data_IF_768612149518
#
_entry.id   IF_768612149518
#
_cell.length_a   1.000
_cell.length_b   1.000
_cell.length_c   1.000
_cell.angle_alpha   90.00
_cell.angle_beta   90.00
_cell.angle_gamma   90.00
#
_symmetry.space_group_name_H-M   'P 1'
#
loop_
_entity.id
_entity.type
_entity.pdbx_description
1 polymer ?
#
# COMPACT_ATOMS: atom_id res chain seq x y z
N UNK A 1 14.26 -23.48 -9.14
CA UNK A 1 12.91 -22.85 -9.52
C UNK A 1 11.74 -23.79 -8.63
N UNK A 2 10.96 -23.31 -8.04
CA UNK A 2 10.03 -23.70 -7.04
C UNK A 2 8.74 -23.32 -7.52
N UNK A 3 8.42 -24.06 -8.99
CA UNK A 3 6.62 -23.99 -9.26
C UNK A 3 5.69 -23.63 -8.39
N UNK A 4 5.69 -22.19 -8.16
CA UNK A 4 4.51 -21.62 -7.28
C UNK A 4 2.96 -22.07 -7.62
N UNK A 5 2.48 -23.06 -7.31
CA UNK A 5 1.41 -23.54 -7.75
C UNK A 5 0.18 -22.65 -7.20
N UNK A 6 0.03 -21.71 -7.86
CA UNK A 6 -1.13 -20.50 -7.78
C UNK A 6 -2.54 -21.37 -8.46
N UNK A 7 -2.83 -22.74 -7.98
CA UNK A 7 -3.81 -23.44 -8.45
C UNK A 7 -5.09 -22.67 -8.70
N UNK A 8 -5.45 -23.04 -10.34
CA UNK A 8 -6.45 -22.51 -10.71
C UNK A 8 -7.76 -23.13 -9.70
N UNK A 9 -8.66 -22.08 -9.67
CA UNK A 9 -10.33 -22.80 -8.52
C UNK A 9 -10.57 -24.05 -9.52
N UNK A 10 -10.35 -25.26 -8.72
CA UNK A 10 -10.39 -26.66 -9.30
C UNK A 10 -12.08 -26.59 -8.77
N UNK A 11 -13.05 -26.94 -9.49
CA UNK A 11 -14.73 -27.42 -9.03
C UNK A 11 -14.61 -28.94 -8.46
N UNK A 12 -13.55 -30.16 -9.33
CA UNK A 12 -13.18 -30.92 -9.12
C UNK A 12 -12.73 -31.22 -7.35
N UNK A 13 -11.66 -30.28 -6.94
CA UNK A 13 -11.24 -30.55 -5.65
C UNK A 13 -12.39 -30.06 -4.48
N UNK A 14 -13.46 -28.99 -4.80
CA UNK A 14 -14.48 -28.44 -4.28
C UNK A 14 -15.46 -29.82 -3.85
N UNK A 15 -15.99 -30.40 -5.06
CA UNK A 15 -16.66 -31.67 -5.11
C UNK A 15 -16.26 -32.84 -4.72
N UNK A 16 -14.98 -32.73 -4.20
CA UNK A 16 -14.41 -34.23 -3.90
C UNK A 16 -14.32 -33.85 -2.26
N UNK A 17 -14.33 -32.59 -1.59
CA UNK A 17 -13.87 -32.31 0.13
C UNK A 17 -15.90 -32.38 0.41
N UNK A 18 -16.72 -32.18 -0.49
CA UNK A 18 -18.10 -32.45 -0.63
C UNK A 18 -18.29 -33.79 -0.07
N UNK A 19 -17.72 -34.46 -0.97
CA UNK A 19 -18.53 -35.66 -1.03
C UNK A 19 -17.54 -36.73 0.19
N UNK A 20 -16.27 -36.45 0.42
CA UNK A 20 -15.78 -36.74 1.92
C UNK A 20 -16.42 -36.06 3.19
N UNK A 21 -16.79 -35.11 3.45
CA UNK A 21 -17.98 -34.71 4.43
C UNK A 21 -19.06 -35.35 4.20
N UNK A 22 -19.92 -35.77 3.38
CA UNK A 22 -21.19 -36.36 3.14
C UNK A 22 -20.93 -37.21 3.52
N UNK A 23 -19.79 -38.75 3.23
CA UNK A 23 -19.67 -39.88 3.47
C UNK A 23 -19.15 -39.39 5.07
N UNK A 24 -18.35 -38.27 5.59
CA UNK A 24 -18.09 -38.84 7.30
C UNK A 24 -19.27 -38.83 7.87
N UNK A 25 -20.58 -37.97 7.32
CA UNK A 25 -21.88 -37.71 7.95
C UNK A 25 -22.79 -39.00 7.59
N UNK A 26 -22.53 -39.83 6.78
CA UNK A 26 -23.37 -40.66 6.14
C UNK A 26 -22.89 -42.46 6.80
N UNK A 27 -22.11 -42.26 7.41
CA UNK A 27 -21.51 -43.80 7.84
C UNK A 27 -22.15 -43.80 9.24
N UNK A 28 -22.69 -45.03 9.43
CA UNK A 28 -23.33 -45.28 10.71
C UNK A 28 -22.95 -45.78 12.01
N UNK A 29 -21.97 -44.84 11.69
CA UNK A 29 -20.79 -44.66 13.15
C UNK A 29 -20.20 -43.15 13.28
N UNK A 30 -20.41 -42.29 13.80
CA UNK A 30 -19.78 -40.66 13.94
C UNK A 30 -18.93 -40.79 14.36
N UNK A 31 -18.09 -41.49 14.26
CA UNK A 31 -16.45 -40.70 14.74
C UNK A 31 -16.18 -38.40 14.56
N UNK A 32 -16.27 -38.34 15.13
CA UNK A 32 -16.32 -37.25 15.66
C UNK A 32 -15.17 -36.68 15.12
N UNK A 33 -14.29 -37.36 15.14
CA UNK A 33 -12.94 -37.06 15.16
C UNK A 33 -12.69 -36.56 13.00
N UNK A 34 -13.14 -37.86 12.63
CA UNK A 34 -13.71 -37.74 11.15
C UNK A 34 -14.04 -36.53 10.62
N UNK A 35 -15.50 -36.41 11.12
CA UNK A 35 -16.16 -35.26 11.14
C UNK A 35 -15.23 -33.95 10.74
N UNK A 36 -15.01 -33.68 11.98
CA UNK A 36 -13.75 -32.54 12.18
C UNK A 36 -12.61 -32.54 10.89
N UNK A 37 -11.97 -33.84 10.78
CA UNK A 37 -11.22 -33.92 9.69
C UNK A 37 -11.43 -33.52 8.50
N UNK A 38 -12.77 -34.00 8.14
CA UNK A 38 -13.99 -33.54 6.65
C UNK A 38 -13.57 -32.39 6.62
N UNK A 39 -14.20 -31.74 8.02
CA UNK A 39 -14.64 -30.30 7.48
C UNK A 39 -13.68 -29.36 7.38
N UNK A 40 -12.36 -29.78 8.31
CA UNK A 40 -11.27 -28.99 8.21
C UNK A 40 -10.64 -29.07 6.75
N UNK A 41 -10.60 -30.35 6.20
CA UNK A 41 -10.38 -30.05 4.59
C UNK A 41 -11.21 -29.48 3.72
N UNK A 42 -12.72 -29.66 3.65
CA UNK A 42 -13.44 -29.13 3.22
C UNK A 42 -13.09 -26.90 3.25
N UNK A 43 -12.83 -26.34 4.49
CA UNK A 43 -12.18 -24.97 4.95
C UNK A 43 -11.24 -24.69 4.28
N UNK A 44 -10.02 -25.59 4.13
CA UNK A 44 -8.88 -25.21 3.24
C UNK A 44 -9.18 -25.12 1.93
N UNK A 45 -9.85 -26.47 1.30
CA UNK A 45 -10.41 -26.62 0.08
C UNK A 45 -11.22 -25.01 -0.59
N UNK A 46 -12.10 -24.66 -0.03
CA UNK A 46 -12.57 -23.45 0.12
C UNK A 46 -12.04 -22.40 0.01
N UNK A 47 -10.93 -21.98 0.98
CA UNK A 47 -10.34 -21.16 1.31
C UNK A 47 -9.27 -21.40 -0.36
N UNK A 48 -8.79 -22.04 -0.55
CA UNK A 48 -8.13 -22.20 -1.86
C UNK A 48 -8.54 -21.91 -2.91
N UNK A 49 -10.06 -22.15 -2.93
CA UNK A 49 -10.65 -21.52 -4.31
C UNK A 49 -10.61 -20.44 -4.43
N UNK A 50 -11.71 -19.87 -3.29
CA UNK A 50 -11.87 -18.28 -2.83
C UNK A 50 -10.51 -17.77 -3.35
N UNK A 51 -9.74 -17.97 -2.94
CA UNK A 51 -7.71 -17.22 -3.27
C UNK A 51 -7.70 -17.41 -4.40
N UNK A 52 -7.72 -18.40 -5.69
CA UNK A 52 -7.81 -18.90 -6.84
C UNK A 52 -8.83 -17.98 -7.59
N UNK A 53 -9.94 -18.02 -7.10
CA UNK A 53 -11.19 -17.03 -8.18
C UNK A 53 -10.78 -15.41 -7.85
N UNK A 54 -10.06 -15.02 -6.72
CA UNK A 54 -9.98 -14.00 -6.75
C UNK A 54 -8.58 -13.30 -7.34
N UNK A 55 -7.87 -14.55 -7.22
CA UNK A 55 -6.56 -14.24 -8.87
C UNK A 55 -7.24 -14.09 -10.24
N UNK A 56 -8.05 -14.44 -10.86
CA UNK A 56 -8.36 -14.78 -11.81
C UNK A 56 -8.71 -13.28 -11.73
N UNK A 57 -8.13 -12.52 -12.87
CA UNK A 57 -7.68 -12.22 -14.03
C UNK A 57 -8.73 -11.36 -14.81
N UNK A 58 -9.45 -10.55 -14.32
CA UNK A 58 -10.13 -9.71 -15.00
C UNK A 58 -9.11 -7.97 -14.42
N UNK A 59 -8.39 -7.81 -14.81
CA UNK A 59 -7.68 -6.60 -14.74
C UNK A 59 -8.59 -5.36 -15.23
N UNK A 60 -9.56 -4.88 -13.70
CA UNK A 60 -10.53 -3.86 -14.34
C UNK A 60 -9.90 -2.64 -14.25
N UNK A 61 -8.60 -2.17 -13.23
CA UNK A 61 -8.25 -0.98 -12.97
C UNK A 61 -6.35 -1.24 -13.71
N UNK A 62 -5.78 -0.44 -14.51
CA UNK A 62 -4.39 -0.91 -14.93
C UNK A 62 -3.84 -0.45 -13.96
N UNK A 63 -2.44 -1.09 -14.02
CA UNK A 63 -1.40 -1.36 -12.72
C UNK A 63 -0.27 -0.43 -13.50
N UNK A 64 0.01 0.88 -12.93
CA UNK A 64 1.33 1.65 -12.95
C UNK A 64 2.59 1.11 -13.27
N UNK A 65 3.42 1.21 -14.06
CA UNK A 65 4.89 1.34 -14.63
C UNK A 65 5.67 1.43 -14.11
N UNK A 66 6.82 0.96 -12.70
CA UNK A 66 7.86 1.77 -12.37
C UNK A 66 9.01 1.33 -13.10
N UNK A 67 10.05 2.50 -13.57
CA UNK A 67 11.92 2.21 -14.59
C UNK A 67 12.37 2.81 -13.29
N UNK A 68 11.91 3.40 -12.28
CA UNK A 68 13.29 3.73 -11.48
C UNK A 68 13.90 5.32 -11.89
N UNK A 69 14.93 6.00 -11.57
CA UNK A 69 15.42 6.67 -11.86
C UNK A 69 14.89 8.03 -11.27
N UNK A 70 14.32 9.15 -11.37
CA UNK A 70 13.45 10.63 -10.28
C UNK A 70 11.88 9.99 -10.91
N UNK A 71 11.31 8.98 -11.07
CA UNK A 71 9.98 8.74 -10.41
C UNK A 71 9.51 8.73 -9.08
N UNK A 72 8.80 9.28 -8.42
CA UNK A 72 8.60 8.72 -7.36
C UNK A 72 8.11 7.51 -6.84
N UNK A 73 8.69 7.01 -6.14
CA UNK A 73 8.41 5.38 -5.33
C UNK A 73 7.97 5.53 -4.63
N UNK A 74 6.85 6.87 -3.75
CA UNK A 74 6.15 6.47 -2.80
C UNK A 74 4.57 6.85 -3.79
N UNK A 75 4.37 7.72 -4.33
CA UNK A 75 3.40 7.77 -5.18
C UNK A 75 3.10 6.31 -6.15
N UNK A 76 4.24 6.01 -6.80
CA UNK A 76 4.01 4.53 -7.44
C UNK A 76 3.42 3.73 -6.44
N UNK A 77 3.68 3.06 -5.15
CA UNK A 77 3.53 2.14 -4.47
C UNK A 77 2.09 2.32 -4.17
N UNK A 78 1.88 3.48 -3.49
CA UNK A 78 0.85 3.86 -3.66
C UNK A 78 -0.57 3.46 -4.35
N UNK A 79 -0.13 4.26 -5.46
CA UNK A 79 -0.81 3.65 -6.77
C UNK A 79 -1.17 2.29 -7.27
N UNK A 80 0.03 1.56 -7.49
CA UNK A 80 0.40 0.25 -7.45
C UNK A 80 -0.84 -0.67 -6.29
N UNK A 81 -0.50 -0.24 -5.39
CA UNK A 81 -1.05 -0.77 -4.25
C UNK A 81 -2.81 -0.59 -4.28
N UNK A 82 -3.35 0.67 -4.82
CA UNK A 82 -4.78 1.01 -4.73
C UNK A 82 -5.17 0.65 -6.23
N UNK A 83 -4.81 0.24 -7.17
CA UNK A 83 -4.59 -0.58 -8.64
C UNK A 83 -4.78 -2.53 -8.20
N UNK A 84 -4.17 -2.69 -7.13
CA UNK A 84 -3.93 -4.21 -6.97
C UNK A 84 -5.38 -4.27 -6.07
N UNK A 85 -5.49 -3.33 -5.28
CA UNK A 85 -7.29 -3.28 -4.75
C UNK A 85 -8.05 -3.71 -5.03
N UNK A 86 -8.27 -2.48 -6.36
CA UNK A 86 -9.79 -2.49 -7.18
C UNK A 86 -9.84 -3.96 -7.86
N UNK A 87 -8.41 -3.97 -8.34
CA UNK A 87 -8.23 -5.56 -8.90
C UNK A 87 -8.68 -7.16 -7.92
N UNK A 88 -8.83 -6.10 -6.84
CA UNK A 88 -8.77 -7.55 -6.03
C UNK A 88 -7.57 -8.84 -5.84
N UNK A 89 -6.60 -7.63 -5.70
CA UNK A 89 -5.49 -8.88 -5.74
C UNK A 89 -4.57 -8.60 -4.25
N UNK A 90 -4.49 -10.06 -3.81
CA UNK A 90 -4.26 -10.13 -2.24
C UNK A 90 -2.54 -10.02 -2.42
N UNK A 91 -1.67 -10.41 -1.10
CA UNK A 91 -0.42 -9.68 -1.29
C UNK A 91 0.69 -11.08 -1.96
N UNK A 92 -0.22 -12.14 -1.82
CA UNK A 92 0.85 -13.42 -2.75
C UNK A 92 0.61 -12.95 -4.34
N UNK A 93 0.19 -12.54 -4.60
CA UNK A 93 -0.83 -11.53 -6.27
C UNK A 93 0.48 -10.92 -6.84
N UNK A 94 0.29 -9.97 -5.53
CA UNK A 94 0.69 -8.40 -5.75
C UNK A 94 2.46 -9.23 -6.09
N UNK A 95 2.89 -10.19 -5.44
CA UNK A 95 4.46 -10.30 -5.49
C UNK A 95 4.51 -11.01 -6.60
N UNK A 96 3.60 -11.85 -7.14
CA UNK A 96 3.94 -12.69 -8.45
C UNK A 96 3.66 -11.54 -9.54
N UNK A 97 2.82 -10.83 -9.73
CA UNK A 97 2.48 -9.78 -10.89
C UNK A 97 3.50 -8.30 -10.47
N UNK A 98 4.42 -8.29 -9.50
CA UNK A 98 4.82 -6.61 -9.60
C UNK A 98 6.04 -6.69 -10.08
N UNK A 99 6.93 -7.80 -10.57
CA UNK A 99 8.37 -7.64 -11.50
C UNK A 99 8.01 -7.11 -12.99
N UNK A 100 6.87 -7.46 -13.32
CA UNK A 100 6.25 -7.45 -14.50
C UNK A 100 5.94 -6.33 -14.69
N UNK A 101 5.64 -5.41 -14.02
CA UNK A 101 5.77 -3.37 -13.88
C UNK A 101 7.02 -2.95 -13.47
N UNK A 102 7.90 -3.98 -13.22
CA UNK A 102 9.21 -3.27 -13.08
C UNK A 102 9.91 -3.04 -14.48
N UNK A 103 11.01 -2.17 -14.82
CA UNK A 103 11.11 -2.06 -16.07
C UNK A 103 12.03 -1.03 -15.56
N UNK A 104 13.46 -1.11 -17.47
CA UNK A 104 14.60 -0.40 -16.91
C UNK A 104 15.55 -0.48 -15.92
N UNK A 105 16.30 0.30 -15.13
CA UNK A 105 16.74 0.25 -13.83
C UNK A 105 16.16 -0.88 -13.20
N UNK A 106 15.07 -0.09 -12.64
CA UNK A 106 14.24 -1.27 -11.49
C UNK A 106 13.87 -2.63 -12.16
N UNK A 107 13.58 -2.79 -12.65
CA UNK A 107 13.42 -4.71 -13.48
C UNK A 107 15.10 -5.55 -13.32
N UNK A 108 16.16 -4.39 -13.31
CA UNK A 108 17.71 -5.04 -13.18
C UNK A 108 17.56 -5.12 -11.66
N UNK A 109 17.40 -4.20 -10.88
CA UNK A 109 17.52 -4.06 -9.62
C UNK A 109 16.60 -5.11 -9.24
N UNK A 110 15.43 -5.59 -9.55
CA UNK A 110 14.68 -6.84 -8.85
C UNK A 110 15.57 -8.08 -9.13
N UNK A 111 16.39 -8.48 -10.26
CA UNK A 111 17.18 -9.59 -10.59
C UNK A 111 18.10 -9.62 -9.62
N UNK A 112 18.63 -8.49 -8.49
CA UNK A 112 19.78 -8.68 -8.09
C UNK A 112 19.12 -9.14 -6.54
N UNK A 113 17.96 -8.73 -6.17
CA UNK A 113 17.15 -9.09 -5.23
C UNK A 113 16.07 -10.68 -5.44
N UNK A 114 16.14 -10.98 -6.00
CA UNK A 114 15.00 -12.28 -6.32
C UNK A 114 16.19 -13.43 -5.64
N UNK A 115 17.26 -13.19 -5.50
CA UNK A 115 17.98 -14.65 -4.24
C UNK A 115 17.72 -14.21 -3.41
N UNK A 116 17.23 -12.81 -2.64
CA UNK A 116 16.79 -12.60 -1.00
C UNK A 116 15.29 -13.58 -1.22
N UNK A 117 15.16 -13.95 0.04
CA UNK A 117 13.97 -14.42 -0.12
C UNK A 117 12.75 -12.99 0.50
N UNK A 118 12.39 -12.16 -0.85
CA UNK A 118 11.45 -11.11 -0.29
C UNK A 118 9.94 -12.45 -0.59
N UNK A 119 8.94 -12.27 0.27
CA UNK A 119 8.28 -13.17 0.61
C UNK A 119 7.30 -12.65 1.32
N UNK A 120 7.33 -11.37 1.26
CA UNK A 120 6.62 -10.57 2.42
C UNK A 120 6.22 -9.29 1.27
N UNK A 121 4.71 -8.77 1.02
CA UNK A 121 4.43 -7.76 0.26
C UNK A 121 4.70 -6.58 0.81
N UNK A 122 3.86 -6.28 2.22
CA UNK A 122 4.32 -5.39 3.18
C UNK A 122 4.18 -5.83 4.80
N UNK A 123 4.23 -4.88 5.89
CA UNK A 123 4.37 -5.32 6.86
C UNK A 123 5.68 -4.88 7.70
N UNK A 124 5.98 -5.58 8.91
CA UNK A 124 7.41 -4.97 9.55
C UNK A 124 8.13 -4.89 8.38
N UNK A 125 9.10 -3.81 8.76
CA UNK A 125 10.51 -3.19 7.99
C UNK A 125 11.29 -3.98 8.02
N UNK A 126 11.43 -5.27 7.54
CA UNK A 126 12.55 -6.24 7.10
C UNK A 126 13.00 -6.61 5.70
N UNK A 127 14.19 -6.83 5.60
CA UNK A 127 14.92 -7.68 4.65
C UNK A 127 13.92 -8.39 3.64
N UNK A 128 12.69 -8.73 3.76
CA UNK A 128 12.13 -10.00 3.48
C UNK A 128 10.91 -9.35 3.00
N UNK A 129 10.46 -8.42 3.28
CA UNK A 129 9.11 -7.46 2.96
C UNK A 129 9.73 -6.52 1.94
N UNK A 130 9.10 -6.57 0.64
CA UNK A 130 9.09 -6.05 -0.57
C UNK A 130 8.90 -3.97 -0.23
N UNK A 131 7.64 -3.79 -0.18
CA UNK A 131 7.58 -2.52 0.12
C UNK A 131 8.90 -1.79 1.17
N UNK A 132 9.63 -2.80 1.93
CA UNK A 132 10.50 -1.88 2.71
C UNK A 132 12.05 -1.80 1.80
N UNK A 133 12.30 -3.16 1.45
CA UNK A 133 13.35 -3.08 0.15
C UNK A 133 13.24 -2.14 -0.73
N UNK A 134 12.37 -2.52 -1.02
CA UNK A 134 11.59 -1.15 -2.37
C UNK A 134 12.15 0.12 -2.02
N UNK A 135 11.18 0.65 -0.87
CA UNK A 135 11.58 2.10 -0.54
C UNK A 135 13.22 2.10 -0.13
N UNK A 136 14.07 1.23 0.49
CA UNK A 136 15.46 1.85 0.59
C UNK A 136 16.03 2.07 -0.74
N UNK A 137 16.07 1.38 -1.75
CA UNK A 137 16.29 1.14 -2.79
C UNK A 137 15.94 2.54 -3.29
N UNK A 138 14.61 2.72 -3.73
CA UNK A 138 14.02 4.12 -4.62
C UNK A 138 13.90 5.27 -4.34
N UNK A 139 13.74 5.39 -2.56
CA UNK A 139 13.39 6.23 -1.82
C UNK A 139 14.98 6.95 -1.60
N UNK A 140 15.49 7.34 -2.64
CA UNK A 140 17.00 7.98 -2.61
C UNK A 140 17.32 9.23 -1.52
N UNK A 141 17.99 9.39 -1.28
CA UNK A 141 18.35 10.63 -0.22
C UNK A 141 18.46 11.93 -0.98
N UNK A 142 18.73 11.41 -2.36
CA UNK A 142 18.70 13.24 -2.85
C UNK A 142 17.51 13.09 -3.58
N UNK A 143 16.02 12.56 -3.37
CA UNK A 143 15.11 12.86 -3.52
C UNK A 143 14.05 13.50 -2.13
N UNK A 144 15.18 12.35 -0.91
CA UNK A 144 14.08 12.88 0.30
C UNK A 144 14.76 14.78 0.72
N UNK A 145 16.09 15.24 -0.36
CA UNK A 145 16.70 16.20 -0.20
C UNK A 145 15.62 17.06 -0.88
N UNK A 146 15.29 16.77 -2.25
CA UNK A 146 14.44 17.61 -3.19
C UNK A 146 12.95 17.62 -2.57
N UNK A 147 12.42 16.65 -1.99
CA UNK A 147 11.35 16.79 -1.61
C UNK A 147 11.28 17.57 -0.37
N UNK A 148 12.33 17.56 0.59
CA UNK A 148 12.60 18.51 1.89
C UNK A 148 12.74 20.18 1.16
N UNK A 149 13.52 20.22 0.77
CA UNK A 149 13.36 21.61 -0.32
C UNK A 149 12.36 22.39 -0.66
N UNK A 150 11.67 21.08 -1.40
CA UNK A 150 10.32 21.71 -1.65
C UNK A 150 9.63 21.72 -0.85
N UNK A 151 9.34 21.18 0.32
CA UNK A 151 8.29 21.27 1.52
C UNK A 151 8.81 22.44 2.57
N UNK A 152 9.72 23.39 2.42
CA UNK A 152 10.47 24.63 2.82
C UNK A 152 10.19 25.57 2.26
N UNK A 153 10.03 25.60 0.54
CA UNK A 153 9.79 26.57 0.18
C UNK A 153 8.53 26.79 -0.44
N UNK A 154 7.25 25.52 -0.12
CA UNK A 154 6.09 25.73 -0.32
C UNK A 154 5.74 26.43 0.25
N UNK A 155 4.90 27.35 -0.22
CA UNK A 155 3.98 28.71 0.09
C UNK A 155 2.58 28.71 -0.86
N UNK A 156 1.87 28.76 0.02
CA UNK A 156 -0.05 28.81 -0.96
C UNK A 156 0.34 29.87 -1.92
N UNK A 157 -0.31 29.47 -3.23
CA UNK A 157 -0.33 30.58 -4.24
C UNK A 157 -1.27 31.09 -3.86
N UNK A 158 -1.67 32.82 -4.73
CA UNK A 158 -2.55 33.74 -4.32
C UNK A 158 -3.78 33.26 -5.02
N UNK A 159 -3.91 32.14 -5.82
CA UNK A 159 -5.10 31.52 -6.58
C UNK A 159 -4.97 30.01 -6.13
N UNK A 160 -4.43 29.35 -5.25
CA UNK A 160 -4.55 28.15 -4.88
C UNK A 160 -5.69 27.89 -3.44
N UNK A 161 -6.69 27.03 -3.75
CA UNK A 161 -7.24 26.76 -2.69
C UNK A 161 -6.81 26.29 -1.10
N UNK A 162 -6.92 26.47 -0.19
CA UNK A 162 -6.68 25.79 1.13
C UNK A 162 -6.46 24.41 1.32
N UNK A 163 -6.96 23.35 0.48
CA UNK A 163 -7.46 22.29 -0.09
C UNK A 163 -6.09 21.52 -0.52
N UNK A 164 -6.06 22.30 -2.15
CA UNK A 164 -5.13 22.03 -2.69
C UNK A 164 -3.68 22.16 -1.71
N UNK A 165 -3.12 23.30 -1.12
CA UNK A 165 -2.45 23.66 -0.44
C UNK A 165 -1.76 22.76 0.59
N UNK A 166 -3.14 22.18 1.36
CA UNK A 166 -3.29 20.97 2.19
C UNK A 166 -2.63 19.63 1.69
N UNK A 167 -3.70 19.05 0.35
CA UNK A 167 -2.86 18.03 -0.37
C UNK A 167 -1.28 18.18 -0.74
N UNK A 168 -0.62 19.33 -1.00
CA UNK A 168 0.22 18.87 -1.84
C UNK A 168 1.71 18.49 -0.27
N UNK A 169 1.15 20.02 0.86
CA UNK A 169 1.88 19.62 2.03
C UNK A 169 2.11 17.95 2.51
N UNK A 170 0.33 17.29 2.45
CA UNK A 170 0.66 16.14 3.22
C UNK A 170 1.31 14.92 1.95
N UNK A 171 1.55 15.46 1.03
CA UNK A 171 2.11 14.39 -0.17
C UNK A 171 3.61 14.25 0.30
N UNK A 172 4.33 16.26 0.19
CA UNK A 172 5.51 16.19 0.83
C UNK A 172 5.82 15.29 2.02
N UNK A 173 4.92 15.65 2.73
CA UNK A 173 5.21 14.56 4.24
C UNK A 173 5.06 13.34 4.24
N UNK A 174 3.87 12.55 3.38
CA UNK A 174 3.90 11.38 3.05
C UNK A 174 5.56 10.74 2.03
N UNK A 175 5.76 11.29 1.62
CA UNK A 175 7.31 11.52 1.15
C UNK A 175 8.44 11.21 1.56
N UNK A 176 8.78 12.14 2.71
CA UNK A 176 10.14 12.55 3.60
C UNK A 176 9.29 11.56 5.01
N UNK A 177 8.34 11.44 5.65
CA UNK A 177 8.16 11.36 7.05
C UNK A 177 8.32 9.29 6.62
N UNK A 178 9.12 8.64 7.82
CA UNK A 178 9.30 7.15 7.43
C UNK A 178 9.14 6.62 9.16
N UNK A 179 8.66 5.71 9.58
CA UNK A 179 8.96 4.87 10.86
C UNK A 179 9.89 5.87 11.61
N UNK A 180 11.33 6.00 11.07
CA UNK A 180 12.78 6.37 12.24
C UNK A 180 12.75 7.78 12.22
N UNK A 181 12.06 8.22 11.22
CA UNK A 181 12.10 9.99 11.32
C UNK A 181 10.91 10.59 10.65
N UNK A 182 10.26 11.26 11.48
CA UNK A 182 9.16 12.28 10.90
C UNK A 182 9.49 13.39 11.89
N UNK A 183 8.81 13.92 11.05
CA UNK A 183 8.91 15.49 11.77
C UNK A 183 7.53 15.80 12.99
N UNK A 184 7.77 15.82 14.11
CA UNK A 184 6.68 16.15 15.28
C UNK A 184 5.63 17.07 14.55
N UNK A 185 4.62 16.63 15.28
CA UNK A 185 3.23 17.20 14.57
C UNK A 185 2.85 18.16 14.68
N UNK A 186 3.28 19.21 15.79
CA UNK A 186 3.61 20.73 15.93
C UNK A 186 4.50 21.17 15.07
N UNK A 187 5.43 21.05 14.72
CA UNK A 187 6.55 21.42 13.28
C UNK A 187 5.99 20.97 12.31
N UNK A 188 5.06 20.02 12.10
CA UNK A 188 4.52 19.81 11.07
C UNK A 188 2.80 20.82 10.58
N UNK A 189 2.30 21.31 11.61
CA UNK A 189 1.52 21.80 11.84
C UNK A 189 1.68 23.79 11.23
N UNK A 190 3.10 23.97 12.32
CA UNK A 190 3.57 25.30 11.94
C UNK A 190 3.99 25.59 10.44
N UNK A 191 5.00 24.78 10.00
CA UNK A 191 5.83 24.71 8.63
C UNK A 191 4.22 24.90 7.55
N UNK A 192 2.88 24.08 7.77
CA UNK A 192 2.03 24.69 6.95
C UNK A 192 1.53 25.71 6.98
N UNK A 193 0.95 26.52 8.04
CA UNK A 193 0.80 27.56 8.67
C UNK A 193 1.69 28.88 7.71
N UNK A 194 3.27 28.43 8.60
CA UNK A 194 3.47 29.43 7.89
C UNK A 194 4.00 29.56 6.54
N UNK A 195 3.74 28.69 5.49
CA UNK A 195 3.44 29.03 3.73
C UNK A 195 1.99 29.40 3.80
N UNK A 196 0.91 29.54 4.72
CA UNK A 196 -0.33 29.85 3.98
C UNK A 196 -0.09 31.54 3.58
N UNK A 197 -1.21 31.82 2.75
CA UNK A 197 -1.26 33.60 2.58
C UNK A 197 -1.32 34.16 3.13
N UNK A 198 -1.14 35.46 3.20
CA UNK A 198 -0.87 36.46 4.30
C UNK A 198 -2.50 36.58 5.48
N UNK A 199 -3.26 37.30 4.97
CA UNK A 199 -4.61 36.90 5.27
C UNK A 199 -4.21 35.78 6.13
N UNK A 200 -4.88 34.68 6.04
CA UNK A 200 -4.98 33.11 6.24
C UNK A 200 -3.78 32.89 7.45
N UNK A 201 -2.83 33.04 6.69
CA UNK A 201 -1.37 33.27 8.24
C UNK A 201 -1.78 34.12 9.64
N UNK A 202 -2.51 35.66 9.29
CA UNK A 202 -2.52 35.94 10.49
C UNK A 202 -3.95 35.40 10.69
N UNK A 203 -4.64 35.42 10.86
CA UNK A 203 -5.65 34.71 11.18
C UNK A 203 -5.63 33.10 11.87
N UNK A 204 -4.77 32.25 11.21
CA UNK A 204 -4.41 30.80 11.67
C UNK A 204 -3.19 31.17 12.87
N UNK A 205 -2.03 31.67 12.58
CA UNK A 205 -1.09 32.02 13.26
C UNK A 205 -1.07 31.63 14.97
N UNK A 206 -2.27 32.22 15.74
CA UNK A 206 -2.79 32.95 17.10
C UNK A 206 -3.34 31.70 17.83
N UNK A 207 -3.75 30.49 16.15
CA UNK A 207 -4.22 29.87 17.35
C UNK A 207 -3.12 28.55 17.82
N UNK A 208 -2.14 28.20 17.36
CA UNK A 208 -0.80 27.32 17.94
C UNK A 208 -1.58 26.37 18.12
N UNK A 209 -2.04 25.35 16.40
CA UNK A 209 -2.43 24.07 16.16
C UNK A 209 -1.53 23.45 16.63
N UNK A 210 -1.54 22.10 17.06
CA UNK A 210 -0.28 21.05 17.99
C UNK A 210 -0.47 19.91 16.39
N UNK A 211 -1.26 19.96 15.81
CA UNK A 211 -1.23 19.00 14.52
C UNK A 211 -1.55 19.73 13.17
N UNK A 212 -1.42 18.99 12.15
CA UNK A 212 -1.06 19.16 10.55
C UNK A 212 -2.91 19.37 10.40
N UNK A 213 -3.82 18.20 10.80
CA UNK A 213 -4.89 18.39 10.84
C UNK A 213 -5.82 19.13 11.03
N UNK A 214 -5.24 20.19 12.53
CA UNK A 214 -6.17 21.00 13.48
C UNK A 214 -5.75 22.33 12.74
N UNK A 215 -4.44 22.56 12.11
CA UNK A 215 -4.02 23.71 11.15
C UNK A 215 -4.55 23.89 9.97
N UNK A 216 -5.04 22.56 8.91
CA UNK A 216 -6.02 22.51 7.87
C UNK A 216 -7.35 22.97 8.30
N UNK A 217 -7.93 22.58 9.06
CA UNK A 217 -9.25 22.88 9.53
C UNK A 217 -9.59 23.68 9.95
N UNK A 218 -8.55 24.52 11.16
CA UNK A 218 -8.97 25.87 11.04
C UNK A 218 -8.69 26.81 9.80
N UNK A 219 -7.71 26.57 9.24
CA UNK A 219 -7.45 27.58 7.90
C UNK A 219 -8.87 27.31 6.93
N UNK A 220 -9.57 26.00 6.80
CA UNK A 220 -10.65 26.50 5.61
C UNK A 220 -11.55 27.05 6.46
N UNK A 221 -11.41 26.92 7.90
CA UNK A 221 -12.97 27.69 8.29
C UNK A 221 -12.75 29.37 8.65
N UNK A 222 -11.21 29.49 8.18
CA UNK A 222 -11.01 31.04 7.62
C UNK A 222 -11.36 31.25 6.05
N UNK A 223 -10.99 30.48 5.29
CA UNK A 223 -11.21 30.29 3.95
C UNK A 223 -12.79 30.93 3.69
N UNK A 224 -13.89 30.58 4.37
CA UNK A 224 -14.83 30.48 3.96
C UNK A 224 -15.82 31.75 4.81
N UNK A 225 -15.13 32.84 4.99
CA UNK A 225 -15.35 33.97 5.84
C UNK A 225 -15.25 35.41 4.68
#
# INVERSE_FOLDING_TARGET
MVAMAGGMPNANQLLNALNNLTNALGVGGNNMQNVNNALNNLNAVVTANNNAMLNRGVQAAPVPTFYGGNQDPITWLNEFNNACAANGWNAARKLQVMPAYLKGTAAVWWQTVVNNPINAWGGAANNNTFEHVFKQQFRTPALVEMWSTELDQRQQQPNEMVDQYALAIRELYQRINTPVFAYPDNVQARKFVSGLLPELYMAVKPFGNQTLTDAINRTKACELR
#
